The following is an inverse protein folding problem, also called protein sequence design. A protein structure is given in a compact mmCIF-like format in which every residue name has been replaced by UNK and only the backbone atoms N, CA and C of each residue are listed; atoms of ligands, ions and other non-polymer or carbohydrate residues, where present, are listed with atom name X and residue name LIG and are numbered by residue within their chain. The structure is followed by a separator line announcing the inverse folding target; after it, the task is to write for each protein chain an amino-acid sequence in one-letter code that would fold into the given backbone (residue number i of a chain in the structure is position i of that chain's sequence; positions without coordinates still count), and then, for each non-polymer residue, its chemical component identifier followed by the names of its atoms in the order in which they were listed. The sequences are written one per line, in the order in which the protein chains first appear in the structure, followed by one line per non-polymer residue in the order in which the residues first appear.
data_IF_138440027994
#
_entry.id   IF_138440027994
#
_cell.length_a   1.000
_cell.length_b   1.000
_cell.length_c   1.000
_cell.angle_alpha   90.00
_cell.angle_beta   90.00
_cell.angle_gamma   90.00
#
_symmetry.space_group_name_H-M   'P 1'
#
loop_
_entity.id
_entity.type
_entity.pdbx_description
1 polymer ?
#
# COMPACT_ATOMS: atom_id res chain seq x y z
N UNK A 1 -10.37 3.47 -8.79
CA UNK A 1 -10.74 4.27 -7.69
C UNK A 1 -10.61 5.44 -7.47
N UNK A 2 -11.34 6.54 -7.42
CA UNK A 2 -10.87 8.52 -6.80
C UNK A 2 -10.30 8.57 -5.36
N UNK A 3 -9.47 9.21 -5.06
CA UNK A 3 -8.87 9.81 -3.82
C UNK A 3 -9.61 9.74 -2.95
N UNK A 4 -11.26 11.17 -3.27
CA UNK A 4 -12.33 10.73 -1.83
C UNK A 4 -12.79 8.96 -2.06
N UNK A 5 -12.57 8.16 -3.30
CA UNK A 5 -13.25 7.00 -2.45
C UNK A 5 -12.23 6.12 -1.39
N UNK A 6 -11.04 6.61 -2.30
CA UNK A 6 -9.75 6.22 -0.95
C UNK A 6 -10.25 6.62 0.79
N UNK A 7 -10.25 7.87 0.90
CA UNK A 7 -10.26 8.47 2.11
C UNK A 7 -11.47 8.09 2.89
N UNK A 8 -12.55 7.91 2.40
CA UNK A 8 -13.97 7.28 2.78
C UNK A 8 -13.89 6.02 3.45
N UNK A 9 -12.86 5.04 3.07
CA UNK A 9 -12.73 3.77 2.83
C UNK A 9 -11.71 3.69 3.59
N UNK A 10 -10.60 4.21 3.92
CA UNK A 10 -8.92 3.99 4.18
C UNK A 10 -9.07 3.01 5.41
N UNK A 11 -10.13 3.39 6.22
CA UNK A 11 -10.70 3.26 7.83
C UNK A 11 -9.97 1.84 8.43
N UNK A 12 -10.72 0.82 7.86
CA UNK A 12 -10.26 -0.54 8.09
C UNK A 12 -9.15 -0.82 8.11
N UNK A 13 -8.64 -0.41 7.17
CA UNK A 13 -6.60 -0.53 6.82
C UNK A 13 -5.90 0.34 8.08
N UNK A 14 -6.25 1.49 8.39
CA UNK A 14 -5.14 2.09 9.47
C UNK A 14 -5.99 1.37 10.74
N UNK A 15 -7.02 0.60 11.14
CA UNK A 15 -7.06 -0.09 12.12
C UNK A 15 -6.17 -1.24 12.54
N UNK A 16 -5.38 -1.59 11.74
CA UNK A 16 -4.44 -2.60 11.32
C UNK A 16 -3.01 -1.79 11.56
N UNK A 17 -3.23 -0.69 12.10
CA UNK A 17 -2.07 0.17 12.01
C UNK A 17 -0.63 -0.27 11.36
N UNK A 18 -0.91 -0.03 10.34
CA UNK A 18 0.67 -0.12 9.47
C UNK A 18 1.69 0.90 9.88
N UNK A 19 3.22 0.72 9.72
CA UNK A 19 4.24 0.61 10.01
C UNK A 19 4.94 1.71 8.75
N UNK A 20 4.48 1.17 7.56
CA UNK A 20 4.68 2.02 6.10
C UNK A 20 3.41 1.65 5.71
N UNK A 21 2.95 3.34 4.60
CA UNK A 21 2.13 3.24 3.55
C UNK A 21 2.22 3.93 2.48
N UNK A 22 2.73 3.45 1.32
CA UNK A 22 2.30 3.80 -0.04
C UNK A 22 1.61 4.24 -0.62
N UNK A 23 1.62 5.45 -1.27
CA UNK A 23 0.53 5.66 -1.41
C UNK A 23 0.57 6.38 -3.19
N UNK A 24 0.17 5.43 -4.03
CA UNK A 24 0.31 5.78 -5.14
C UNK A 24 -1.47 6.39 -6.01
N UNK A 25 -1.83 7.39 -5.90
CA UNK A 25 -3.28 7.90 -6.43
C UNK A 25 -3.34 9.04 -7.07
N UNK A 26 -4.22 9.01 -7.92
CA UNK A 26 -4.80 10.23 -8.44
C UNK A 26 -5.05 10.03 -10.12
N UNK A 27 -4.61 8.65 -10.58
CA UNK A 27 -4.76 8.40 -12.05
C UNK A 27 -6.52 8.34 -12.52
N UNK A 28 -7.39 8.04 -11.88
CA UNK A 28 -8.52 8.23 -11.88
C UNK A 28 -9.13 9.74 -11.72
N UNK A 29 -8.90 10.41 -10.67
CA UNK A 29 -9.40 11.92 -10.69
C UNK A 29 -8.48 12.70 -11.89
N UNK A 30 -7.33 12.26 -12.96
CA UNK A 30 -7.02 13.14 -13.59
C UNK A 30 -7.95 12.67 -15.04
N UNK A 31 -8.55 11.49 -14.77
CA UNK A 31 -9.74 11.24 -16.15
C UNK A 31 -10.14 12.20 -16.27
N UNK A 32 -10.10 12.46 -18.09
CA UNK A 32 -11.22 13.34 -18.44
C UNK A 32 -12.48 12.92 -18.25
N UNK A 33 -12.54 11.77 -18.30
CA UNK A 33 -14.08 11.37 -18.32
C UNK A 33 -14.86 11.57 -16.75
N UNK A 34 -15.97 12.13 -16.83
CA UNK A 34 -16.40 12.65 -15.41
C UNK A 34 -17.15 11.44 -14.74
N UNK A 35 -17.50 10.52 -15.39
CA UNK A 35 -17.98 9.25 -14.99
C UNK A 35 -16.58 8.43 -14.17
N UNK A 36 -15.80 8.55 -14.11
CA UNK A 36 -14.40 7.65 -14.21
C UNK A 36 -13.51 9.27 -12.64
N UNK A 37 -13.56 10.29 -13.14
CA UNK A 37 -13.38 11.24 -12.37
C UNK A 37 -14.42 12.18 -11.57
N UNK A 38 -15.14 11.40 -10.66
CA UNK A 38 -16.29 11.59 -10.11
C UNK A 38 -16.06 13.24 -9.35
N UNK A 39 -15.35 13.62 -8.68
CA UNK A 39 -14.94 14.60 -7.76
C UNK A 39 -14.39 15.88 -8.72
N UNK A 40 -14.56 15.53 -10.24
CA UNK A 40 -13.40 16.35 -11.39
C UNK A 40 -12.28 16.54 -11.18
N UNK A 41 -11.71 16.76 -12.35
CA UNK A 41 -10.15 16.59 -12.67
C UNK A 41 -9.26 17.81 -12.57
N UNK A 42 -9.70 18.40 -11.46
CA UNK A 42 -8.73 19.63 -11.47
C UNK A 42 -7.71 18.99 -10.54
N UNK A 43 -6.35 19.26 -10.68
CA UNK A 43 -5.37 18.61 -10.82
C UNK A 43 -5.10 19.14 -9.01
N UNK A 44 -4.99 20.62 -8.46
CA UNK A 44 -4.84 21.57 -7.53
C UNK A 44 -5.75 21.04 -6.35
N UNK A 45 -7.38 20.17 -6.54
CA UNK A 45 -8.35 19.85 -5.65
C UNK A 45 -8.04 18.66 -5.61
N UNK A 46 -7.59 17.77 -6.33
CA UNK A 46 -6.63 16.66 -6.52
C UNK A 46 -5.89 16.33 -5.26
N UNK A 47 -4.94 17.14 -5.31
CA UNK A 47 -3.96 17.33 -4.40
C UNK A 47 -4.45 18.30 -3.05
N UNK A 48 -5.26 18.91 -2.88
CA UNK A 48 -5.89 19.63 -1.75
C UNK A 48 -6.55 17.73 -1.40
N UNK A 49 -7.01 16.86 -2.04
CA UNK A 49 -7.95 15.75 -1.38
C UNK A 49 -6.88 14.88 -0.98
N UNK A 50 -5.67 14.44 -1.70
CA UNK A 50 -4.68 13.77 -1.47
C UNK A 50 -3.91 14.35 0.03
N UNK A 51 -3.93 15.39 0.18
CA UNK A 51 -3.44 15.99 1.43
C UNK A 51 -4.33 15.58 2.59
N UNK A 52 -5.52 15.71 2.26
CA UNK A 52 -6.75 15.55 3.64
C UNK A 52 -6.49 13.69 3.45
N UNK A 53 -6.39 12.65 2.52
CA UNK A 53 -5.72 11.56 2.71
C UNK A 53 -4.83 11.25 3.70
N UNK A 54 -3.88 11.60 3.46
CA UNK A 54 -2.34 12.13 4.03
C UNK A 54 -2.73 12.04 5.31
N UNK A 55 -3.65 13.44 5.63
CA UNK A 55 -3.99 14.08 7.37
C UNK A 55 -4.50 12.68 7.92
N UNK A 56 -5.17 12.21 7.49
CA UNK A 56 -6.08 10.82 7.97
C UNK A 56 -5.20 9.88 8.43
N UNK A 57 -4.34 9.56 7.44
CA UNK A 57 -3.05 8.16 7.64
C UNK A 57 -2.18 9.08 8.75
N UNK A 58 -1.41 10.20 9.13
CA UNK A 58 -0.99 10.10 9.98
C UNK A 58 -1.37 10.64 11.65
N UNK A 59 -2.50 11.06 11.30
CA UNK A 59 -3.61 11.08 12.18
C UNK A 59 -3.79 10.38 12.95
N UNK A 60 -4.04 9.39 12.37
CA UNK A 60 -4.86 7.50 12.93
C UNK A 60 -3.40 7.05 13.31
N UNK A 61 -2.27 7.03 12.29
CA UNK A 61 -0.94 6.08 12.72
C UNK A 61 -0.02 7.13 12.86
N UNK A 62 0.45 7.96 13.70
CA UNK A 62 1.28 8.90 13.79
C UNK A 62 2.85 8.32 13.72
N UNK A 63 2.82 6.15 13.75
CA UNK A 63 4.07 6.30 13.96
C UNK A 63 4.74 5.44 12.29
N UNK A 64 3.66 5.66 11.53
CA UNK A 64 3.66 5.05 10.00
C UNK A 64 4.82 6.15 9.23
N UNK A 65 5.46 5.21 8.49
CA UNK A 65 5.94 6.09 7.27
C UNK A 65 5.32 5.93 6.21
N UNK A 66 4.94 7.24 5.46
CA UNK A 66 3.94 7.79 4.42
C UNK A 66 4.80 7.80 3.16
N UNK A 67 4.82 7.04 2.22
CA UNK A 67 4.94 7.60 1.02
C UNK A 67 4.39 7.96 0.07
N UNK A 68 4.70 8.75 -0.89
CA UNK A 68 3.08 9.56 -1.72
C UNK A 68 4.15 9.81 -3.24
N UNK A 69 3.58 8.47 -4.08
CA UNK A 69 4.34 8.75 -5.26
C UNK A 69 3.17 10.05 -6.09
N UNK A 70 4.57 10.36 -7.07
CA UNK A 70 4.02 10.86 -7.96
C UNK A 70 3.06 9.98 -8.95
N UNK A 71 2.62 9.89 -9.54
CA UNK A 71 1.65 8.92 -10.66
C UNK A 71 2.39 8.80 -11.89
N UNK A 72 2.08 7.41 -12.18
CA UNK A 72 2.77 6.86 -13.45
C UNK A 72 2.15 7.59 -14.68
N UNK A 73 2.86 8.45 -16.11
CA UNK A 73 1.60 8.48 -17.39
C UNK A 73 0.52 7.29 -17.59
N UNK A 74 0.30 7.84 -19.13
CA UNK A 74 -0.65 7.10 -19.75
C UNK A 74 -0.99 7.13 -21.20
N UNK A 75 -1.04 6.70 -21.38
CA UNK A 75 -1.20 7.14 -23.41
C UNK A 75 -2.65 8.06 -23.86
N UNK A 76 -3.98 7.96 -23.10
CA UNK A 76 -4.58 9.31 -23.38
C UNK A 76 -4.09 10.81 -23.26
N UNK A 77 -3.73 11.60 -24.38
CA UNK A 77 -2.96 12.85 -24.14
C UNK A 77 -3.73 13.89 -23.30
N UNK A 78 -4.84 13.60 -23.07
CA UNK A 78 -5.82 15.09 -22.04
C UNK A 78 -5.56 14.58 -20.50
N UNK A 79 -5.50 13.24 -20.45
CA UNK A 79 -5.41 12.52 -19.26
C UNK A 79 -3.62 12.63 -18.92
N UNK A 80 -2.67 12.74 -19.79
CA UNK A 80 -1.26 12.76 -18.99
C UNK A 80 -0.93 13.90 -19.58
N UNK A 81 -1.74 14.68 -19.96
CA UNK A 81 -1.58 16.59 -19.41
C UNK A 81 -1.92 17.15 -17.95
N UNK A 82 -3.34 16.78 -17.60
CA UNK A 82 -3.61 16.62 -16.21
C UNK A 82 -2.94 15.97 -14.85
N UNK A 83 -2.28 14.65 -15.90
CA UNK A 83 -0.87 14.03 -15.02
C UNK A 83 -0.15 14.66 -14.40
N UNK A 84 0.61 15.32 -15.58
CA UNK A 84 1.89 16.21 -15.68
C UNK A 84 1.65 17.49 -14.68
N UNK A 85 0.14 18.10 -14.69
CA UNK A 85 0.37 19.14 -13.74
C UNK A 85 -0.14 18.73 -12.66
N UNK A 86 -0.85 17.03 -12.07
CA UNK A 86 -1.20 16.87 -10.87
C UNK A 86 0.28 16.53 -10.29
N UNK A 87 1.61 15.88 -10.80
CA UNK A 87 2.50 15.71 -10.40
C UNK A 87 3.19 16.69 -10.11
N UNK A 88 3.15 17.95 -10.76
CA UNK A 88 3.68 19.15 -10.40
C UNK A 88 3.55 19.91 -8.88
N UNK A 89 2.33 19.89 -8.04
CA UNK A 89 2.16 19.56 -7.10
C UNK A 89 1.80 18.93 -5.91
N UNK A 90 2.32 17.35 -5.88
CA UNK A 90 2.06 17.15 -5.17
C UNK A 90 3.33 16.75 -3.90
N UNK A 91 4.61 17.23 -4.70
CA UNK A 91 5.45 17.86 -3.46
C UNK A 91 5.23 18.80 -2.33
N UNK A 92 4.36 19.74 -2.96
CA UNK A 92 4.61 20.67 -1.90
C UNK A 92 3.44 20.41 -1.20
N UNK A 93 2.42 19.68 -1.64
CA UNK A 93 1.24 18.94 -0.31
C UNK A 93 2.14 17.98 0.67
N UNK A 94 3.28 17.33 0.43
CA UNK A 94 3.91 16.09 0.91
C UNK A 94 4.83 17.58 1.69
N UNK A 95 5.38 17.93 1.17
CA UNK A 95 6.91 18.90 2.20
C UNK A 95 6.01 19.88 2.99
N UNK A 96 4.85 19.72 2.98
CA UNK A 96 3.90 20.68 4.13
C UNK A 96 3.81 20.16 5.47
N UNK A 97 3.46 18.92 4.79
CA UNK A 97 2.95 17.84 6.26
C UNK A 97 4.76 17.43 6.71
N UNK A 98 5.97 16.73 5.65
CA UNK A 98 7.04 16.73 6.42
C UNK A 98 7.65 17.98 7.14
N UNK A 99 7.45 19.43 6.88
CA UNK A 99 7.72 20.38 7.84
C UNK A 99 6.82 20.46 8.63
N UNK A 100 5.80 20.45 9.18
CA UNK A 100 4.94 19.77 10.27
C UNK A 100 5.63 18.83 11.46
N UNK A 101 6.67 17.97 10.52
CA UNK A 101 7.36 17.04 11.29
C UNK A 101 6.81 15.28 11.68
N UNK A 102 5.92 15.29 10.45
CA UNK A 102 5.72 14.12 9.87
C UNK A 102 6.49 13.51 9.03
N UNK A 103 6.57 11.65 9.27
CA UNK A 103 7.34 10.92 8.51
C UNK A 103 6.82 10.56 7.36
N UNK A 104 6.81 11.93 6.35
CA UNK A 104 6.11 11.86 4.74
C UNK A 104 6.98 12.49 3.89
N UNK A 105 7.49 11.75 2.99
CA UNK A 105 8.29 11.97 1.85
C UNK A 105 7.03 11.73 0.20
N UNK A 106 8.15 12.35 -0.47
CA UNK A 106 7.87 12.79 -1.94
C UNK A 106 8.53 11.44 -2.66
N UNK A 107 7.71 10.64 -3.70
CA UNK A 107 9.15 9.06 -4.21
C UNK A 107 8.44 9.66 -6.11
N UNK A 108 9.30 9.54 -6.68
CA UNK A 108 9.45 9.80 -8.50
C UNK A 108 9.00 8.73 -8.99
N UNK A 109 7.71 8.48 -9.14
CA UNK A 109 7.72 7.36 -10.81
C UNK A 109 7.17 7.74 -11.86
N UNK A 110 7.22 9.39 -12.03
CA UNK A 110 6.77 10.04 -13.33
C UNK A 110 7.70 9.27 -14.24
N UNK A 111 8.97 8.78 -14.46
CA UNK A 111 9.65 7.80 -15.24
C UNK A 111 9.01 6.54 -15.18
N UNK A 112 8.59 6.60 -14.88
CA UNK A 112 7.79 4.92 -15.25
C UNK A 112 7.71 4.62 -16.90
N UNK A 113 8.42 3.74 -17.14
CA UNK A 113 8.37 3.18 -18.77
C UNK A 113 6.83 3.11 -18.98
N UNK A 114 6.30 3.88 -20.16
CA UNK A 114 5.04 4.18 -20.98
C UNK A 114 4.90 3.07 -21.78
N UNK A 115 6.07 2.17 -22.18
CA UNK A 115 6.32 0.67 -23.15
C UNK A 115 5.90 -0.54 -21.92
N UNK A 116 6.05 -0.42 -20.62
CA UNK A 116 5.42 -1.51 -19.62
C UNK A 116 4.19 -1.27 -19.84
N UNK A 117 3.39 -0.77 -20.05
CA UNK A 117 2.04 -0.82 -20.08
C UNK A 117 1.11 -1.41 -21.27
N UNK A 118 0.32 -2.47 -20.18
CA UNK A 118 -0.80 -3.62 -21.43
C UNK A 118 -1.61 -2.45 -22.10
N UNK A 119 -2.32 -1.41 -21.80
CA UNK A 119 -3.58 -1.10 -22.33
C UNK A 119 -3.25 0.67 -22.32
N UNK A 120 -2.20 1.06 -21.93
CA UNK A 120 -2.10 2.77 -22.35
C UNK A 120 -2.06 3.17 -20.82
N UNK A 121 -2.38 2.16 -19.82
CA UNK A 121 -2.84 2.89 -18.24
C UNK A 121 -2.24 2.17 -17.59
N UNK A 122 -2.38 1.16 -17.30
CA UNK A 122 -2.21 -0.32 -16.09
C UNK A 122 -1.09 -0.33 -16.73
N UNK A 123 0.19 -1.53 -15.75
CA UNK A 123 1.07 -1.84 -16.05
C UNK A 123 0.88 -3.12 -16.46
N UNK A 124 1.89 -4.15 -17.44
CA UNK A 124 1.77 -5.16 -17.40
C UNK A 124 2.63 -6.19 -16.25
N UNK A 125 2.44 -7.42 -16.25
CA UNK A 125 3.28 -8.31 -15.28
C UNK A 125 4.41 -7.90 -15.14
N UNK A 126 5.95 -7.79 -16.20
CA UNK A 126 6.80 -7.08 -15.55
C UNK A 126 7.04 -5.81 -15.04
N UNK A 127 5.87 -4.70 -15.78
CA UNK A 127 6.00 -3.49 -15.90
C UNK A 127 5.75 -3.32 -13.95
N UNK A 128 4.14 -4.46 -13.47
CA UNK A 128 4.49 -4.15 -11.68
C UNK A 128 5.63 -4.76 -10.94
N UNK A 129 6.91 -5.72 -11.21
CA UNK A 129 7.97 -6.22 -10.87
C UNK A 129 8.50 -4.44 -11.17
N UNK A 130 8.63 -4.01 -11.86
CA UNK A 130 9.64 -2.90 -11.93
C UNK A 130 9.06 -1.85 -10.90
N UNK A 131 7.57 -1.84 -11.21
CA UNK A 131 6.86 -0.94 -9.84
C UNK A 131 7.26 -0.99 -8.02
N UNK A 132 7.71 -2.47 -8.15
CA UNK A 132 7.24 -3.06 -6.84
C UNK A 132 9.43 -2.78 -6.25
N UNK A 133 10.40 -2.83 -7.97
CA UNK A 133 11.26 -2.04 -7.24
C UNK A 133 11.77 -0.75 -7.24
N UNK A 134 10.92 0.18 -7.61
CA UNK A 134 10.82 1.19 -7.53
C UNK A 134 10.65 1.88 -5.99
N UNK A 135 9.31 0.91 -5.59
CA UNK A 135 8.77 1.06 -3.92
C UNK A 135 10.16 0.83 -3.16
N UNK A 136 10.81 -0.43 -3.60
CA UNK A 136 12.26 -1.23 -2.88
C UNK A 136 13.33 -0.01 -2.72
N UNK A 137 13.84 0.53 -3.96
CA UNK A 137 14.35 1.85 -3.77
C UNK A 137 13.98 2.94 -3.01
N UNK A 138 13.13 3.48 -3.27
CA UNK A 138 12.39 4.55 -2.39
C UNK A 138 12.62 4.27 -0.84
N UNK A 139 12.03 2.71 -0.13
CA UNK A 139 11.93 2.35 0.66
C UNK A 139 13.16 2.02 1.76
N UNK A 140 14.34 1.70 0.25
CA UNK A 140 15.91 2.04 0.98
C UNK A 140 16.55 2.55 1.37
N UNK A 141 16.08 4.23 0.64
CA UNK A 141 16.79 5.48 1.22
C UNK A 141 16.28 6.37 2.08
N UNK A 142 14.92 6.08 2.60
CA UNK A 142 15.00 6.88 3.38
C UNK A 142 15.17 6.74 4.69
N UNK A 143 15.26 7.74 5.64
CA UNK A 143 15.95 7.63 7.05
C UNK A 143 15.73 6.42 8.06
N UNK A 144 16.16 6.04 8.34
CA UNK A 144 16.66 4.62 8.69
C UNK A 144 15.85 4.25 10.01
N UNK A 145 15.74 5.23 10.93
CA UNK A 145 14.60 5.19 12.17
C UNK A 145 13.23 5.27 11.91
N UNK A 146 12.55 6.30 10.79
CA UNK A 146 11.44 6.59 9.99
C UNK A 146 10.73 5.17 10.17
N UNK A 147 11.08 3.85 9.67
CA UNK A 147 10.53 2.41 9.60
C UNK A 147 10.79 1.73 10.58
N UNK A 148 9.45 1.80 11.83
CA UNK A 148 9.47 0.81 12.98
C UNK A 148 8.40 -0.23 13.14
N UNK A 149 8.77 -1.24 14.17
CA UNK A 149 8.89 -2.36 13.89
C UNK A 149 7.08 -2.49 13.99
N UNK A 150 6.15 -3.49 13.34
CA UNK A 150 5.28 -3.54 13.37
C UNK A 150 3.92 -3.29 14.85
N UNK A 151 3.29 -2.72 14.83
CA UNK A 151 2.22 -2.38 16.05
C UNK A 151 0.72 -3.24 16.53
N UNK A 152 1.03 -4.28 16.95
CA UNK A 152 -0.19 -5.43 17.11
C UNK A 152 0.09 -6.60 16.12
N UNK A 153 -1.05 -7.38 16.33
CA UNK A 153 -0.60 -8.46 15.21
C UNK A 153 -0.82 -8.70 14.16
N UNK A 154 0.15 -9.61 13.54
CA UNK A 154 0.08 -9.84 12.43
C UNK A 154 -1.36 -9.57 11.51
N UNK A 155 -1.17 -8.82 10.36
CA UNK A 155 -2.61 -9.14 9.59
C UNK A 155 -3.76 -10.09 9.45
N UNK A 156 -4.60 -10.74 10.14
CA UNK A 156 -5.23 -11.71 9.74
C UNK A 156 -5.78 -11.61 8.54
N UNK A 157 -5.11 -12.63 7.76
CA UNK A 157 -5.99 -12.42 6.07
C UNK A 157 -7.26 -13.57 6.58
N UNK A 158 -8.02 -13.01 5.68
CA UNK A 158 -9.60 -13.85 5.68
C UNK A 158 -9.57 -15.14 5.12
N UNK A 159 -9.47 -16.59 5.66
CA UNK A 159 -9.18 -17.94 5.57
C UNK A 159 -8.12 -18.45 6.09
N UNK A 160 -7.62 -17.59 7.16
CA UNK A 160 -5.98 -18.17 7.54
C UNK A 160 -6.30 -18.94 8.69
N UNK A 161 -6.85 -20.03 9.33
CA UNK A 161 -7.19 -20.36 10.46
C UNK A 161 -6.23 -20.40 11.38
N UNK A 162 -6.71 -19.81 12.68
CA UNK A 162 -5.63 -19.85 13.52
C UNK A 162 -4.47 -20.72 13.78
N UNK A 163 -3.17 -20.38 14.37
CA UNK A 163 -2.82 -21.49 14.59
C UNK A 163 -2.79 -22.75 15.49
N UNK A 164 -3.17 -23.56 15.11
CA UNK A 164 -2.97 -24.71 15.66
C UNK A 164 -2.62 -24.68 17.27
N UNK A 165 -2.69 -24.82 18.65
CA UNK A 165 -2.27 -24.93 19.46
C UNK A 165 -1.86 -26.53 19.61
N UNK A 166 0.06 -26.32 19.57
CA UNK A 166 0.38 -27.57 19.75
C UNK A 166 0.51 -27.97 20.96
N UNK A 167 -0.55 -28.94 21.60
CA UNK A 167 -1.08 -29.46 22.80
C UNK A 167 0.87 -30.00 22.93
N UNK A 168 1.02 -28.92 24.49
CA UNK A 168 2.58 -29.92 25.00
C UNK A 168 2.24 -31.27 25.25
N UNK A 169 3.04 -32.03 24.53
CA UNK A 169 2.90 -33.42 25.36
C UNK A 169 3.53 -33.31 26.61
N UNK A 170 2.97 -33.88 27.54
CA UNK A 170 3.64 -34.37 28.85
C UNK A 170 4.73 -35.12 28.89
N UNK A 171 5.50 -35.16 29.74
CA UNK A 171 6.52 -36.09 30.07
C UNK A 171 5.66 -37.77 30.05
N UNK A 172 4.39 -37.81 29.95
CA UNK A 172 3.99 -39.19 30.45
C UNK A 172 3.66 -39.96 28.95
N UNK A 173 3.81 -38.97 28.00
CA UNK A 173 3.09 -38.93 26.37
C UNK A 173 4.74 -39.31 26.11
N UNK A 174 5.47 -39.33 25.94
CA UNK A 174 6.89 -39.93 25.74
C UNK A 174 6.96 -41.17 26.39
N UNK A 175 7.01 -41.58 27.27
CA UNK A 175 7.19 -43.02 27.72
C UNK A 175 6.60 -44.01 27.01
N UNK A 176 5.09 -44.30 26.69
CA UNK A 176 4.12 -44.83 25.94
C UNK A 176 4.83 -45.57 24.59
N UNK A 177 5.84 -44.43 23.66
CA UNK A 177 6.16 -44.76 22.41
C UNK A 177 7.57 -45.17 22.69
N UNK A 178 7.87 -45.98 23.50
CA UNK A 178 9.26 -46.24 23.57
C UNK A 178 9.08 -47.99 23.76
N UNK A 179 7.72 -48.30 23.97
CA UNK A 179 7.64 -49.65 24.39
C UNK A 179 6.59 -50.50 23.17
N UNK A 180 5.96 -49.59 22.00
CA UNK A 180 4.94 -50.60 21.52
C UNK A 180 5.04 -49.49 20.52
N UNK A 181 5.39 -50.25 19.00
CA UNK A 181 5.67 -49.25 18.06
C UNK A 181 4.36 -49.35 16.93
N UNK A 182 4.49 -47.99 16.46
CA UNK A 182 3.50 -47.61 15.00
C UNK A 182 1.98 -46.71 15.35
N UNK A 183 2.03 -45.77 15.80
CA UNK A 183 0.46 -45.90 15.41
C UNK A 183 0.79 -45.53 13.82
N UNK A 184 -1.19 -45.58 13.09
CA UNK A 184 -1.57 -45.85 11.79
C UNK A 184 -1.68 -44.29 11.22
N UNK A 185 -1.52 -44.97 9.85
CA UNK A 185 -1.88 -43.62 8.88
C UNK A 185 -3.37 -43.15 8.86
N UNK A 186 -3.40 -41.51 9.19
CA UNK A 186 -4.61 -40.97 9.38
C UNK A 186 -5.41 -41.00 7.11
N UNK A 187 -6.49 -41.57 7.28
CA UNK A 187 -7.00 -41.68 5.87
C UNK A 187 -7.77 -40.30 6.00
N UNK A 188 -7.29 -39.57 5.08
CA UNK A 188 -8.32 -38.47 4.53
C UNK A 188 -9.57 -39.01 3.75
N UNK A 189 -10.57 -39.03 4.34
CA UNK A 189 -11.80 -39.19 3.49
C UNK A 189 -12.27 -37.71 2.44
N UNK A 190 -12.45 -37.78 1.47
CA UNK A 190 -12.88 -36.40 0.98
C UNK A 190 -14.24 -35.83 0.83
#
# INVERSE_FOLDING_TARGET
MTIKFMSDNVGPSLAQRPNIVLIHAGTNDMNPNPDVAREGSDPHATADRLGRLVDQIVHTCPDATVLVAKIIGCYDPAQMSNIAQYNAVIHGVVQARQAAGKHVLTVDFSSFPMNALRDGIHPTNPGYRLFGDYWYDFITQIPSDWIKAPVGDDPRRSGELAPVKRRSTSLCDRLFGLFFGREPELVVKD
#
